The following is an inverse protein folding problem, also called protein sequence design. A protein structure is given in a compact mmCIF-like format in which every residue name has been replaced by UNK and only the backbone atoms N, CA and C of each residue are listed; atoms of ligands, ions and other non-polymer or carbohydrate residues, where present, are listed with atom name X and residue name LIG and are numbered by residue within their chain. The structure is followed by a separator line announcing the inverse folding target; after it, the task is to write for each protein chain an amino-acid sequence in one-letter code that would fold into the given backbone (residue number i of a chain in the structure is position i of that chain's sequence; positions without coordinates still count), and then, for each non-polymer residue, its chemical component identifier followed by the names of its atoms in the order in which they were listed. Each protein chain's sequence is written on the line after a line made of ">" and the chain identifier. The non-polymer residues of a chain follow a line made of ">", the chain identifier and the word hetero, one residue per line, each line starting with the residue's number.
data_IF_738858124313
#
_entry.id   IF_738858124313
#
_cell.length_a   1.000
_cell.length_b   1.000
_cell.length_c   1.000
_cell.angle_alpha   90.00
_cell.angle_beta   90.00
_cell.angle_gamma   90.00
#
_symmetry.space_group_name_H-M   'P 1'
#
loop_
_entity.id
_entity.type
_entity.pdbx_description
1 polymer ?
#
# COMPACT_ATOMS: atom_id res chain seq x y z
N UNK A 1 -10.99 19.10 -14.99
CA UNK A 1 -9.79 18.62 -15.43
C UNK A 1 -9.91 17.46 -16.08
N UNK A 2 -9.12 16.59 -16.94
CA UNK A 2 -9.59 15.18 -17.64
C UNK A 2 -8.96 14.47 -16.40
N UNK A 3 -9.52 13.33 -16.19
CA UNK A 3 -8.93 12.41 -15.07
C UNK A 3 -7.39 12.00 -15.80
N UNK A 4 -6.95 11.42 -17.57
CA UNK A 4 -5.93 11.34 -17.77
C UNK A 4 -4.57 12.43 -17.58
N UNK A 5 -5.23 13.72 -17.44
CA UNK A 5 -4.18 14.59 -17.34
C UNK A 5 -4.34 14.61 -15.84
N UNK A 6 -4.77 14.29 -14.98
CA UNK A 6 -4.69 13.89 -13.38
C UNK A 6 -3.94 12.84 -12.88
N UNK A 7 -4.40 11.76 -13.82
CA UNK A 7 -3.87 10.26 -13.00
C UNK A 7 -2.65 9.34 -14.26
N UNK A 8 -2.59 10.43 -15.46
CA UNK A 8 -2.14 9.97 -16.78
C UNK A 8 -0.88 9.65 -16.94
N UNK A 9 0.39 10.21 -16.34
CA UNK A 9 1.59 10.20 -16.24
C UNK A 9 2.66 9.56 -15.10
N UNK A 10 3.06 8.29 -15.61
CA UNK A 10 4.12 7.81 -14.99
C UNK A 10 5.23 7.70 -15.54
N UNK A 11 6.04 8.03 -14.70
CA UNK A 11 7.89 8.46 -14.79
C UNK A 11 8.38 7.11 -14.64
N UNK A 12 8.90 5.98 -15.55
CA UNK A 12 9.91 4.96 -15.43
C UNK A 12 11.11 5.15 -14.76
N UNK A 13 11.84 4.67 -13.36
CA UNK A 13 13.18 4.84 -12.76
C UNK A 13 13.65 3.34 -12.70
N UNK A 14 14.54 3.06 -13.29
CA UNK A 14 15.29 1.42 -13.28
C UNK A 14 15.37 1.75 -11.79
N UNK A 15 15.56 0.73 -11.11
CA UNK A 15 16.17 0.14 -9.51
C UNK A 15 17.64 -0.74 -10.21
N UNK A 16 16.82 -1.31 -10.88
CA UNK A 16 18.07 -2.91 -11.76
C UNK A 16 18.18 -3.53 -12.84
N UNK A 17 18.49 -4.10 -13.50
CA UNK A 17 18.72 -4.27 -14.65
C UNK A 17 17.26 -5.00 -14.81
N UNK A 18 16.42 -5.71 -13.98
CA UNK A 18 15.31 -6.27 -14.42
C UNK A 18 13.79 -5.00 -13.53
N UNK A 19 14.30 -4.32 -12.72
CA UNK A 19 13.12 -3.37 -12.16
C UNK A 19 12.91 -2.69 -12.16
N UNK A 20 12.09 -1.54 -12.42
CA UNK A 20 11.22 -0.61 -12.68
C UNK A 20 10.48 -0.12 -11.39
N UNK A 21 10.75 1.64 -11.19
CA UNK A 21 9.79 1.97 -10.34
C UNK A 21 8.82 3.25 -11.20
N UNK A 22 7.86 3.02 -11.53
CA UNK A 22 6.20 3.61 -12.18
C UNK A 22 6.40 4.57 -10.91
N UNK A 23 6.69 6.03 -11.29
CA UNK A 23 6.32 7.02 -10.25
C UNK A 23 5.28 7.78 -11.05
N UNK A 24 3.69 7.90 -10.23
CA UNK A 24 2.96 8.93 -10.66
C UNK A 24 3.51 10.53 -10.74
N UNK A 25 2.95 11.09 -11.43
CA UNK A 25 3.84 12.56 -11.67
C UNK A 25 4.10 13.34 -10.65
N UNK A 26 4.05 13.11 -8.98
CA UNK A 26 4.11 14.28 -8.44
C UNK A 26 4.77 13.71 -6.92
N UNK A 27 4.89 12.49 -7.55
CA UNK A 27 5.72 11.38 -6.35
C UNK A 27 4.24 10.76 -5.71
N UNK A 28 3.46 11.16 -5.37
CA UNK A 28 1.95 10.81 -4.92
C UNK A 28 2.31 9.47 -4.63
N UNK A 29 2.48 8.18 -5.72
CA UNK A 29 2.15 6.83 -5.36
C UNK A 29 3.76 6.18 -6.34
N UNK A 30 3.51 4.96 -6.17
CA UNK A 30 4.66 4.09 -7.04
C UNK A 30 4.07 2.84 -6.93
N UNK A 31 4.23 2.53 -8.20
CA UNK A 31 3.82 1.32 -8.83
C UNK A 31 5.10 0.79 -9.43
N UNK A 32 5.46 -0.84 -8.83
CA UNK A 32 6.26 -1.75 -9.56
C UNK A 32 6.54 -2.68 -10.57
N UNK A 33 7.47 -2.44 -11.61
CA UNK A 33 7.35 -3.19 -12.16
C UNK A 33 8.86 -4.72 -12.36
N UNK A 34 8.28 -5.61 -11.94
CA UNK A 34 9.56 -7.13 -12.27
C UNK A 34 9.69 -7.87 -13.18
N UNK A 35 10.63 -7.62 -14.01
CA UNK A 35 10.80 -8.95 -14.89
C UNK A 35 11.38 -9.71 -14.42
N UNK A 36 11.02 -11.21 -14.34
CA UNK A 36 11.64 -12.60 -15.05
C UNK A 36 11.54 -13.31 -16.18
N UNK A 37 12.72 -14.23 -16.51
CA UNK A 37 13.01 -14.85 -17.94
C UNK A 37 11.73 -15.07 -18.11
N UNK A 38 10.31 -15.24 -18.20
CA UNK A 38 9.15 -15.65 -18.46
C UNK A 38 8.02 -14.71 -18.72
N UNK A 39 8.07 -14.09 -17.64
CA UNK A 39 6.90 -13.01 -17.56
C UNK A 39 7.30 -12.10 -16.47
N UNK A 40 6.79 -11.02 -16.46
CA UNK A 40 6.99 -9.85 -15.92
C UNK A 40 5.20 -9.66 -14.52
N UNK A 41 5.67 -8.97 -13.14
CA UNK A 41 4.67 -9.11 -12.53
C UNK A 41 5.00 -7.49 -12.00
N UNK A 42 3.51 -6.61 -12.51
CA UNK A 42 3.31 -5.16 -11.78
C UNK A 42 2.93 -5.36 -10.39
N UNK A 43 3.20 -4.74 -9.91
CA UNK A 43 3.12 -4.90 -8.21
C UNK A 43 1.94 -3.58 -7.79
N UNK A 44 0.92 -3.38 -8.32
CA UNK A 44 -0.17 -2.52 -7.77
C UNK A 44 -0.41 -1.66 -9.08
N UNK A 45 -1.85 -1.32 -9.78
CA UNK A 45 -2.06 -0.51 -10.76
C UNK A 45 -2.70 0.42 -10.95
N UNK A 46 -2.63 1.22 -9.84
CA UNK A 46 -2.92 2.70 -9.57
C UNK A 46 -4.18 2.92 -9.72
N UNK A 47 -4.76 4.13 -10.03
CA UNK A 47 -5.90 4.46 -9.86
C UNK A 47 -7.04 3.97 -11.35
N UNK A 48 -6.10 3.06 -12.11
CA UNK A 48 -7.14 2.72 -12.96
C UNK A 48 -6.67 3.62 -14.53
N UNK A 49 -5.49 4.85 -14.56
CA UNK A 49 -5.13 5.12 -15.80
C UNK A 49 -4.65 4.48 -16.99
N UNK A 50 -5.36 4.93 -18.58
CA UNK A 50 -4.59 3.38 -19.13
C UNK A 50 -3.10 3.68 -20.18
N UNK A 51 -2.82 4.87 -19.23
CA UNK A 51 -1.47 5.30 -19.32
C UNK A 51 -0.69 4.09 -18.51
N UNK A 52 -0.69 3.42 -17.08
CA UNK A 52 -0.42 2.81 -16.63
C UNK A 52 0.27 1.33 -17.57
N UNK A 53 -1.28 0.86 -18.06
CA UNK A 53 -0.54 -0.14 -19.02
C UNK A 53 -0.15 -0.05 -19.99
N UNK A 54 0.27 1.14 -20.82
CA UNK A 54 0.90 1.43 -21.89
C UNK A 54 2.04 1.82 -21.60
N UNK A 55 2.72 2.52 -20.35
CA UNK A 55 4.10 2.56 -20.13
C UNK A 55 4.70 1.02 -19.94
N UNK A 56 3.68 0.00 -19.23
CA UNK A 56 4.50 -1.30 -18.91
C UNK A 56 4.49 -1.99 -20.00
N UNK A 57 3.81 -1.80 -21.41
CA UNK A 57 3.65 -1.95 -22.41
C UNK A 57 5.68 -1.82 -23.20
N UNK A 58 5.72 -0.62 -23.25
CA UNK A 58 6.89 0.14 -23.51
C UNK A 58 8.42 -0.24 -22.76
N UNK A 59 8.15 -0.63 -21.43
CA UNK A 59 9.48 -1.16 -21.16
C UNK A 59 9.62 -2.81 -20.62
N UNK A 60 8.33 -3.56 -21.20
CA UNK A 60 8.87 -4.93 -21.20
C UNK A 60 7.86 -5.56 -22.58
N UNK A 61 8.24 -6.22 -23.38
CA UNK A 61 7.22 -7.37 -25.01
C UNK A 61 6.78 -8.56 -23.68
N UNK A 62 7.18 -8.55 -22.46
CA UNK A 62 6.45 -10.33 -21.70
C UNK A 62 5.22 -10.14 -21.35
N UNK A 63 4.47 -11.24 -21.25
CA UNK A 63 3.08 -11.52 -20.75
C UNK A 63 3.60 -10.54 -19.34
N UNK A 64 2.56 -9.90 -18.91
CA UNK A 64 2.60 -9.25 -17.56
C UNK A 64 1.28 -9.57 -16.81
N UNK A 65 1.76 -9.88 -15.27
CA UNK A 65 0.53 -10.45 -14.44
C UNK A 65 0.66 -9.40 -13.73
N UNK A 66 -0.37 -9.20 -12.68
CA UNK A 66 -0.52 -8.25 -11.67
C UNK A 66 -0.94 -8.56 -10.33
N UNK A 67 -0.59 -7.83 -9.20
CA UNK A 67 -0.33 -8.17 -7.92
C UNK A 67 -0.93 -7.17 -7.24
N UNK A 68 -1.71 -7.06 -6.18
CA UNK A 68 -2.21 -5.85 -5.30
C UNK A 68 -0.65 -6.12 -4.01
N UNK A 69 -0.62 -4.99 -3.35
CA UNK A 69 -0.21 -4.97 -2.05
C UNK A 69 -1.11 -5.08 -1.08
N UNK A 70 -2.74 -4.22 -1.42
CA UNK A 70 -3.70 -4.86 -1.06
C UNK A 70 -5.41 -4.24 -1.86
N UNK A 71 -6.09 -4.12 -1.66
CA UNK A 71 -7.74 -3.59 -2.18
C UNK A 71 -8.16 -2.32 -2.09
N UNK A 72 -7.24 -1.39 -2.16
CA UNK A 72 -7.86 -0.01 -2.04
C UNK A 72 -7.94 0.53 -3.70
N UNK A 73 -8.87 1.70 -4.17
CA UNK A 73 -8.79 1.95 -5.59
C UNK A 73 -7.24 2.51 -5.86
N UNK A 74 -6.70 3.49 -5.44
CA UNK A 74 -5.31 3.62 -6.00
C UNK A 74 -4.50 2.41 -5.74
N UNK A 75 -4.60 1.04 -5.54
CA UNK A 75 -3.92 0.35 -5.58
C UNK A 75 -4.03 -0.49 -6.91
N UNK A 76 -5.67 -0.59 -6.51
CA UNK A 76 -6.65 -2.08 -7.27
C UNK A 76 -7.22 -1.81 -8.75
N UNK A 77 -7.43 -0.06 -8.64
CA UNK A 77 -8.37 0.28 -9.62
C UNK A 77 -7.87 0.04 -11.42
N UNK A 78 -6.99 0.18 -11.74
CA UNK A 78 -6.24 -0.62 -13.08
C UNK A 78 -5.93 -2.44 -13.33
N UNK A 79 -6.48 -3.10 -12.81
CA UNK A 79 -6.41 -4.44 -12.35
C UNK A 79 -7.24 -5.13 -13.88
N UNK A 80 -8.34 -4.44 -14.26
CA UNK A 80 -9.14 -4.34 -15.41
C UNK A 80 -7.87 -4.43 -16.46
N UNK A 81 -6.79 -4.11 -16.81
CA UNK A 81 -6.10 -3.92 -17.62
C UNK A 81 -4.77 -4.95 -18.64
N UNK A 82 -4.97 -5.75 -17.08
CA UNK A 82 -4.30 -7.66 -17.29
C UNK A 82 -5.67 -8.40 -16.87
N UNK A 83 -4.77 -9.58 -17.40
CA UNK A 83 -5.70 -11.17 -17.59
C UNK A 83 -6.08 -11.39 -15.95
N UNK A 84 -4.74 -11.21 -15.28
CA UNK A 84 -4.36 -12.43 -14.25
C UNK A 84 -4.14 -11.39 -13.36
N UNK A 85 -4.56 -11.08 -11.58
CA UNK A 85 -4.14 -10.20 -10.93
C UNK A 85 -4.22 -11.36 -9.44
N UNK A 86 -3.28 -11.66 -8.74
CA UNK A 86 -3.18 -11.90 -7.37
C UNK A 86 -3.44 -11.03 -6.52
N UNK A 87 -4.28 -11.57 -5.51
CA UNK A 87 -5.02 -10.60 -4.70
C UNK A 87 -4.91 -11.37 -2.91
N UNK A 88 -4.78 -10.72 -2.23
CA UNK A 88 -5.12 -11.12 -1.10
C UNK A 88 -6.01 -12.13 -0.61
N UNK A 89 -6.16 -13.41 0.34
CA UNK A 89 -7.34 -13.97 0.06
C UNK A 89 -8.54 -12.96 0.78
N UNK A 90 -8.25 -11.72 1.90
CA UNK A 90 -9.44 -10.85 2.15
C UNK A 90 -9.61 -9.40 1.43
N UNK A 91 -9.01 -10.21 0.09
CA UNK A 91 -9.05 -8.39 -1.17
C UNK A 91 -10.90 -8.34 -0.71
N UNK A 92 -12.05 -9.46 -0.30
CA UNK A 92 -13.26 -8.53 -0.09
C UNK A 92 -13.60 -7.82 0.92
N UNK A 93 -12.65 -7.54 1.45
CA UNK A 93 -13.16 -6.92 3.26
C UNK A 93 -12.98 -5.19 2.49
N UNK A 94 -11.75 -5.12 1.44
CA UNK A 94 -11.67 -3.95 0.92
C UNK A 94 -12.30 -3.37 -0.16
N UNK A 95 -13.07 -4.47 -1.02
CA UNK A 95 -13.71 -4.43 -2.51
C UNK A 95 -14.42 -3.46 -1.97
N UNK A 96 -15.53 -2.82 -1.34
CA UNK A 96 -16.50 -1.79 -0.96
C UNK A 96 -15.99 -0.61 -1.90
N UNK A 97 -15.17 -0.58 -1.61
CA UNK A 97 -14.19 1.31 -2.08
C UNK A 97 -13.93 1.02 -3.34
N UNK A 98 -13.98 -0.05 -4.16
CA UNK A 98 -13.95 -0.70 -5.80
C UNK A 98 -15.49 -0.54 -6.24
N UNK A 99 -16.18 -0.55 -5.69
CA UNK A 99 -18.27 -0.95 -6.06
C UNK A 99 -18.76 0.45 -6.05
N UNK A 100 -18.06 1.58 -7.28
CA UNK A 100 -19.06 2.80 -7.69
C UNK A 100 -18.42 3.61 -6.81
N UNK A 101 -17.65 3.72 -6.04
CA UNK A 101 -16.93 5.01 -4.86
C UNK A 101 -17.00 6.43 -5.94
N UNK A 102 -17.83 7.06 -5.61
CA UNK A 102 -17.26 8.70 -6.24
C UNK A 102 -15.93 8.62 -6.18
N UNK A 103 -15.14 8.02 -5.69
CA UNK A 103 -13.58 8.52 -5.84
C UNK A 103 -12.78 7.84 -6.99
N UNK A 104 -13.31 7.08 -7.67
CA UNK A 104 -12.93 6.16 -8.75
C UNK A 104 -12.94 7.18 -10.28
N UNK A 105 -12.08 7.54 -10.53
CA UNK A 105 -12.33 8.51 -11.93
C UNK A 105 -12.31 7.82 -13.06
N UNK A 106 -12.26 6.34 -13.09
CA UNK A 106 -12.29 5.75 -14.23
C UNK A 106 -13.40 4.58 -14.61
N UNK A 107 -14.02 4.32 -15.48
CA UNK A 107 -15.39 3.10 -15.48
C UNK A 107 -14.68 2.34 -15.56
N UNK A 108 -14.48 1.25 -14.42
CA UNK A 108 -13.84 -0.19 -14.57
C UNK A 108 -14.48 -0.89 -15.50
N UNK A 109 -15.65 -0.98 -16.03
CA UNK A 109 -16.48 -2.11 -16.60
C UNK A 109 -15.84 -2.00 -17.97
N UNK A 110 -15.29 -0.68 -18.60
CA UNK A 110 -14.69 -0.15 -19.97
C UNK A 110 -13.35 -0.32 -19.99
N UNK A 111 -12.75 -1.43 -19.36
CA UNK A 111 -11.46 -1.58 -19.27
C UNK A 111 -11.48 -2.97 -19.66
N UNK A 112 -10.08 -3.40 -20.77
CA UNK A 112 -10.17 -4.26 -21.54
C UNK A 112 -10.80 -5.90 -21.00
N UNK A 113 -10.31 -6.03 -19.60
CA UNK A 113 -10.60 -7.37 -19.22
C UNK A 113 -11.14 -6.70 -17.06
N UNK A 114 -12.67 -6.54 -17.77
CA UNK A 114 -13.71 -5.91 -15.77
C UNK A 114 -13.92 -7.32 -15.31
N UNK A 115 -13.33 -8.43 -16.25
CA UNK A 115 -14.02 -9.69 -15.21
C UNK A 115 -12.48 -10.57 -15.24
N UNK A 116 -11.26 -9.95 -15.05
CA UNK A 116 -10.51 -10.72 -14.96
C UNK A 116 -9.80 -11.54 -13.80
N UNK A 117 -9.03 -12.92 -13.77
CA UNK A 117 -9.12 -13.64 -12.98
C UNK A 117 -8.50 -13.17 -11.81
N UNK A 118 -9.00 -13.03 -10.58
CA UNK A 118 -8.38 -13.23 -9.36
C UNK A 118 -7.46 -14.36 -8.55
N UNK A 119 -5.83 -14.37 -8.56
CA UNK A 119 -5.62 -15.35 -8.10
C UNK A 119 -5.48 -14.91 -6.51
N UNK A 120 -6.36 -15.98 -5.26
CA UNK A 120 -5.94 -15.48 -4.37
C UNK A 120 -4.58 -16.21 -3.69
N UNK A 121 -3.68 -15.49 -3.24
CA UNK A 121 -2.81 -15.77 -2.58
C UNK A 121 -2.42 -14.91 -0.74
N UNK A 122 -1.44 -15.74 0.09
CA UNK A 122 -0.96 -15.93 1.52
C UNK A 122 0.10 -15.98 1.46
N UNK A 123 0.20 -15.94 2.96
CA UNK A 123 1.40 -16.68 3.64
C UNK A 123 2.10 -17.86 2.97
N UNK A 124 3.46 -17.44 2.42
CA UNK A 124 4.18 -18.77 2.45
C UNK A 124 3.73 -18.96 0.24
N UNK A 125 2.92 -18.62 0.02
CA UNK A 125 2.81 -18.46 -1.65
C UNK A 125 4.02 -17.74 -2.43
N UNK A 126 3.94 -18.23 -3.25
CA UNK A 126 5.24 -17.50 -4.35
C UNK A 126 4.19 -17.37 -6.05
N UNK A 127 5.41 -16.09 -5.90
CA UNK A 127 4.70 -15.88 -7.79
C UNK A 127 6.32 -16.25 -8.38
N UNK A 128 5.89 -17.15 -9.44
CA UNK A 128 7.22 -17.52 -10.06
C UNK A 128 7.01 -16.60 -11.75
N UNK A 129 8.03 -16.23 -11.92
CA UNK A 129 8.70 -15.12 -13.10
C UNK A 129 9.12 -16.12 -13.91
N UNK A 130 9.87 -17.39 -13.68
CA UNK A 130 11.35 -18.40 -14.48
C UNK A 130 11.91 -18.16 -14.04
N UNK A 131 12.66 -17.39 -13.43
CA UNK A 131 13.66 -16.88 -12.75
C UNK A 131 13.82 -16.50 -11.90
N UNK A 132 12.80 -15.84 -11.30
CA UNK A 132 12.93 -14.57 -10.11
C UNK A 132 11.61 -15.55 -9.27
N UNK A 133 11.57 -15.50 -8.28
CA UNK A 133 10.44 -15.65 -7.64
C UNK A 133 10.37 -14.73 -6.22
N UNK A 134 8.76 -14.24 -5.97
CA UNK A 134 8.67 -13.13 -5.40
C UNK A 134 8.05 -14.30 -4.05
N UNK A 135 7.82 -13.76 -3.28
CA UNK A 135 7.70 -14.64 -1.73
C UNK A 135 6.22 -13.47 -1.34
N UNK A 136 5.02 -14.09 -1.16
CA UNK A 136 4.06 -13.36 -0.73
C UNK A 136 3.82 -13.94 0.80
N UNK A 137 3.77 -12.40 1.84
CA UNK A 137 3.64 -12.49 2.85
C UNK A 137 2.44 -11.72 3.80
N UNK A 138 1.57 -12.24 4.52
CA UNK A 138 0.43 -11.78 4.94
C UNK A 138 0.87 -11.12 5.99
N UNK A 139 0.12 -10.06 5.84
CA UNK A 139 0.25 -8.70 6.61
C UNK A 139 -0.92 -8.60 7.68
N UNK A 140 -0.58 -8.58 9.00
CA UNK A 140 -1.79 -8.38 9.95
C UNK A 140 -2.71 -7.05 9.75
N UNK A 141 -3.89 -7.21 9.97
CA UNK A 141 -4.88 -5.46 9.81
C UNK A 141 -4.42 -4.53 10.73
N UNK A 142 -3.71 -3.61 10.10
CA UNK A 142 -3.21 -2.11 10.44
C UNK A 142 -3.85 -0.86 9.60
N UNK A 143 -3.03 -1.17 8.35
CA UNK A 143 -3.33 -0.37 7.55
C UNK A 143 -5.25 -0.56 6.56
N UNK A 144 -4.92 -1.61 6.26
CA UNK A 144 -6.45 -2.70 5.48
C UNK A 144 -5.89 -4.21 5.84
N UNK A 145 -7.05 -5.01 5.96
CA UNK A 145 -7.23 -6.32 6.07
C UNK A 145 -7.04 -7.14 4.99
N UNK A 146 -6.45 -6.25 4.00
CA UNK A 146 -5.82 -6.95 2.36
C UNK A 146 -4.42 -6.52 2.14
N UNK A 147 -3.86 -6.26 3.53
CA UNK A 147 -2.47 -5.96 3.12
C UNK A 147 -2.00 -7.45 2.87
N UNK A 148 -0.92 -7.34 1.67
CA UNK A 148 0.40 -8.41 1.85
C UNK A 148 1.75 -7.48 1.60
N UNK A 149 3.14 -8.02 1.87
CA UNK A 149 4.21 -7.66 1.81
C UNK A 149 4.65 -8.54 0.17
N UNK A 150 5.27 -8.33 -0.87
CA UNK A 150 5.75 -9.31 -1.76
C UNK A 150 7.34 -8.74 -1.56
N UNK A 151 8.15 -9.98 -0.93
CA UNK A 151 9.64 -10.37 -1.05
C UNK A 151 10.31 -11.48 -2.10
N UNK A 152 11.13 -10.29 -2.54
CA UNK A 152 12.20 -10.81 -3.86
C UNK A 152 13.93 -10.90 -2.87
N UNK A 153 13.92 -12.15 -2.93
CA UNK A 153 15.47 -12.38 -2.29
C UNK A 153 16.61 -12.12 -2.73
N UNK A 154 16.19 -12.79 -3.95
CA UNK A 154 17.35 -12.48 -5.23
C UNK A 154 17.94 -11.13 -5.44
N UNK A 155 16.72 -10.04 -5.41
CA UNK A 155 16.93 -8.72 -5.66
C UNK A 155 16.77 -7.95 -4.71
N UNK A 156 17.06 -8.38 -3.54
CA UNK A 156 16.87 -7.92 -1.56
C UNK A 156 16.07 -6.88 -2.02
N UNK A 157 15.11 -6.71 -2.40
CA UNK A 157 13.84 -6.02 -2.16
C UNK A 157 12.42 -6.58 -1.46
N UNK A 158 11.42 -5.56 -0.51
CA UNK A 158 10.53 -6.28 -0.03
C UNK A 158 9.47 -4.98 -0.68
N UNK A 159 8.09 -5.29 -1.35
CA UNK A 159 7.43 -4.07 -1.39
C UNK A 159 6.55 -4.21 -0.29
N UNK A 160 5.90 -3.13 0.03
CA UNK A 160 5.01 -2.96 1.68
C UNK A 160 3.63 -2.60 1.39
N UNK A 161 3.27 -1.79 0.13
CA UNK A 161 1.98 -1.28 0.22
C UNK A 161 2.15 0.13 0.90
N UNK A 162 0.87 0.35 2.01
CA UNK A 162 1.04 1.42 2.71
C UNK A 162 0.75 0.81 4.46
N UNK A 163 1.15 -0.56 4.26
CA UNK A 163 1.28 -0.66 5.39
C UNK A 163 2.91 0.11 6.22
N UNK A 164 3.80 0.36 5.42
CA UNK A 164 5.13 1.31 6.31
C UNK A 164 5.18 2.10 4.71
N UNK A 165 5.15 3.40 5.19
CA UNK A 165 5.31 4.69 4.44
C UNK A 165 6.62 5.60 4.87
N UNK A 166 7.50 6.29 4.12
CA UNK A 166 8.16 7.19 4.61
C UNK A 166 7.38 8.53 5.38
N UNK A 167 7.52 9.03 6.43
CA UNK A 167 7.10 10.25 6.88
C UNK A 167 5.78 10.07 7.71
N UNK A 168 4.88 9.49 7.09
CA UNK A 168 3.44 9.02 7.51
C UNK A 168 2.88 7.60 7.35
N UNK A 169 2.03 7.15 8.32
CA UNK A 169 1.25 5.76 7.86
C UNK A 169 -0.11 6.04 7.99
N UNK A 170 -1.18 5.61 7.27
CA UNK A 170 -2.63 6.21 7.62
C UNK A 170 -2.86 4.52 8.62
N UNK A 171 -3.59 4.83 9.66
CA UNK A 171 -4.11 3.87 10.23
C UNK A 171 -5.41 3.89 10.92
N UNK A 172 -6.17 5.27 9.91
CA UNK A 172 -7.36 4.84 10.27
C UNK A 172 -8.69 3.77 9.18
N UNK A 173 -9.42 3.46 9.66
CA UNK A 173 -10.85 2.87 9.00
C UNK A 173 -10.94 3.74 7.38
N UNK A 174 -10.53 3.14 6.27
CA UNK A 174 -10.51 3.50 4.89
C UNK A 174 -11.28 2.66 4.04
N UNK A 175 -11.39 0.97 4.19
CA UNK A 175 -12.12 0.42 3.81
C UNK A 175 -13.34 0.37 3.33
N UNK A 176 -13.81 1.73 3.74
CA UNK A 176 -15.44 1.57 2.88
C UNK A 176 -16.19 0.48 3.10
N UNK A 177 -15.96 -0.12 3.76
CA UNK A 177 -16.68 -1.37 4.64
C UNK A 177 -17.59 -1.36 5.49
N UNK A 178 -18.63 -1.03 6.10
CA UNK A 178 -19.47 -0.47 7.08
C UNK A 178 -19.27 -1.83 8.16
N UNK A 179 -19.13 -3.19 7.86
CA UNK A 179 -18.93 -3.92 8.38
C UNK A 179 -18.23 -4.44 9.00
N UNK A 180 -16.90 -3.79 8.90
CA UNK A 180 -15.73 -3.66 9.79
C UNK A 180 -15.68 -2.89 10.68
N UNK A 181 -15.10 -3.66 11.88
CA UNK A 181 -15.16 -2.73 13.07
C UNK A 181 -13.59 -2.05 12.92
N UNK A 182 -13.58 -0.69 13.66
CA UNK A 182 -12.47 -0.23 13.57
C UNK A 182 -12.27 -0.51 15.49
N UNK A 183 -11.01 -1.31 15.21
CA UNK A 183 -10.08 -1.24 16.99
C UNK A 183 -9.03 -0.58 16.54
N UNK A 184 -8.74 0.52 17.52
CA UNK A 184 -7.46 1.31 17.19
C UNK A 184 -6.41 0.48 18.19
N UNK A 185 -7.11 -0.03 19.01
CA UNK A 185 -5.53 -0.97 20.57
C UNK A 185 -5.42 -2.19 18.55
N UNK A 186 -6.16 -3.16 18.22
CA UNK A 186 -5.90 -4.15 17.63
C UNK A 186 -4.64 -3.35 16.38
N UNK A 187 -5.50 -2.35 15.91
CA UNK A 187 -4.58 -1.42 14.54
C UNK A 187 -2.88 -1.52 15.14
N UNK A 188 -2.85 -1.00 16.42
CA UNK A 188 -1.60 -0.43 17.03
C UNK A 188 -0.61 -1.11 16.65
N UNK A 189 -1.21 -2.44 17.79
CA UNK A 189 -0.83 -3.65 18.20
C UNK A 189 0.36 -4.45 16.34
N UNK A 190 -1.21 -4.76 15.55
CA UNK A 190 -0.93 -4.94 14.31
C UNK A 190 0.18 -4.24 13.60
N UNK A 191 0.27 -2.89 13.85
CA UNK A 191 1.24 -1.98 12.97
C UNK A 191 2.77 -2.53 13.59
N UNK A 192 2.33 -2.13 14.78
CA UNK A 192 3.89 -2.89 15.67
C UNK A 192 4.43 -4.67 15.12
N UNK A 193 3.29 -4.97 15.25
CA UNK A 193 4.04 -6.50 14.89
C UNK A 193 4.70 -6.66 13.61
N UNK A 194 4.02 -6.12 12.40
CA UNK A 194 4.19 -5.66 11.33
C UNK A 194 5.81 -5.42 11.06
N UNK A 195 5.86 -4.29 11.76
CA UNK A 195 6.93 -3.40 11.79
C UNK A 195 8.38 -4.37 12.24
N UNK A 196 7.84 -4.93 13.41
CA UNK A 196 9.56 -5.75 13.81
C UNK A 196 9.17 -7.08 13.08
N UNK A 197 8.04 -7.35 12.32
CA UNK A 197 8.11 -8.96 11.09
C UNK A 197 9.24 -8.00 9.83
N UNK A 198 9.17 -6.79 9.59
CA UNK A 198 9.67 -6.29 8.63
C UNK A 198 11.30 -5.80 8.76
N UNK A 199 11.56 -5.46 10.48
CA UNK A 199 12.95 -5.48 10.96
C UNK A 199 13.51 -6.40 10.95
N UNK A 200 13.51 -7.85 11.25
CA UNK A 200 13.62 -9.31 11.26
C UNK A 200 13.83 -9.70 9.88
N UNK A 201 13.16 -9.23 8.96
CA UNK A 201 13.22 -9.28 7.76
C UNK A 201 14.38 -8.91 7.08
N UNK A 202 14.93 -7.77 7.90
CA UNK A 202 15.87 -6.68 7.10
C UNK A 202 16.81 -7.78 6.45
N UNK A 203 17.84 -8.78 7.10
CA UNK A 203 18.81 -9.88 6.44
C UNK A 203 18.61 -10.20 5.12
N UNK A 204 17.50 -9.91 4.81
CA UNK A 204 16.77 -10.44 3.59
C UNK A 204 16.63 -9.37 2.32
N UNK A 205 16.42 -8.09 2.50
CA UNK A 205 16.46 -7.25 1.95
C UNK A 205 17.44 -5.99 2.15
N UNK A 206 17.65 -5.03 1.13
CA UNK A 206 18.42 -3.82 0.82
C UNK A 206 17.24 -2.71 0.73
N UNK A 207 16.31 -2.79 0.29
CA UNK A 207 15.47 -1.83 -0.33
C UNK A 207 13.84 -1.88 0.38
N UNK A 208 13.29 -1.31 1.08
CA UNK A 208 12.08 -1.15 1.20
C UNK A 208 11.04 -0.54 0.82
N UNK A 209 10.35 -0.90 0.44
CA UNK A 209 9.89 0.13 -0.86
C UNK A 209 8.07 0.12 -1.03
N UNK A 210 8.01 1.29 -0.71
CA UNK A 210 6.64 1.40 -0.23
C UNK A 210 5.99 2.18 -1.55
N UNK A 211 4.78 2.27 -1.26
CA UNK A 211 3.68 2.93 -3.08
C UNK A 211 3.67 4.48 -3.08
N UNK A 212 3.84 4.86 -1.43
CA UNK A 212 3.37 6.60 -1.08
C UNK A 212 4.61 7.36 -0.25
N UNK A 213 5.00 8.64 -0.53
CA UNK A 213 5.93 8.91 0.41
C UNK A 213 7.50 9.16 0.16
N UNK A 214 7.52 8.35 -0.96
CA UNK A 214 8.90 8.80 -1.14
C UNK A 214 9.54 6.78 -1.17
N UNK A 215 10.69 6.61 -1.61
CA UNK A 215 11.48 5.30 -1.26
C UNK A 215 13.20 5.36 -1.56
N UNK A 216 13.84 4.48 -1.32
CA UNK A 216 13.55 3.41 -0.96
C UNK A 216 13.76 4.08 0.88
N UNK A 217 12.88 3.31 1.74
CA UNK A 217 13.06 3.39 3.33
C UNK A 217 14.03 2.84 3.86
N UNK A 218 15.19 3.48 4.85
CA UNK A 218 15.70 3.28 5.51
C UNK A 218 15.80 2.47 6.45
N UNK A 219 16.08 1.03 6.58
CA UNK A 219 15.70 -0.20 7.55
C UNK A 219 16.01 0.46 9.24
N UNK A 220 16.74 1.70 9.36
CA UNK A 220 16.63 1.89 10.82
C UNK A 220 15.06 3.13 11.17
N UNK A 221 14.31 2.82 10.08
CA UNK A 221 13.48 4.06 10.02
C UNK A 221 12.37 2.98 10.68
N UNK A 222 12.48 1.84 10.81
CA UNK A 222 11.41 0.74 11.55
C UNK A 222 11.60 1.27 12.78
N UNK A 223 12.55 1.38 13.41
CA UNK A 223 12.97 1.50 15.12
C UNK A 223 12.05 2.81 15.10
N UNK A 224 12.11 3.75 14.59
CA UNK A 224 11.35 4.85 15.19
C UNK A 224 10.21 5.08 15.00
N UNK A 225 9.11 3.85 14.05
CA UNK A 225 7.64 3.47 14.08
C UNK A 225 7.47 2.61 15.40
N UNK A 226 8.27 1.76 15.62
CA UNK A 226 8.15 0.59 16.53
C UNK A 226 8.17 1.57 18.09
N UNK A 227 8.99 2.53 18.61
CA UNK A 227 9.16 3.64 19.65
C UNK A 227 7.85 4.29 19.59
N UNK A 228 7.37 5.01 18.34
CA UNK A 228 6.32 5.65 18.22
C UNK A 228 5.23 4.67 18.89
N UNK A 229 4.88 3.66 18.40
CA UNK A 229 3.87 2.85 19.09
C UNK A 229 3.84 2.43 21.14
N UNK A 230 5.35 2.25 20.99
CA UNK A 230 5.39 2.08 22.63
C UNK A 230 5.09 3.22 23.20
N UNK A 231 5.66 4.68 22.94
CA UNK A 231 4.75 5.88 23.17
C UNK A 231 3.66 6.04 23.19
N UNK A 232 2.56 5.78 22.34
CA UNK A 232 1.65 5.19 22.37
C UNK A 232 1.10 4.92 23.53
N UNK A 233 1.26 3.77 24.15
CA UNK A 233 0.93 3.10 25.09
C UNK A 233 1.39 3.63 26.58
N UNK A 234 2.33 4.32 26.41
CA UNK A 234 3.29 4.84 27.39
C UNK A 234 2.18 6.14 27.78
N UNK A 235 1.49 6.93 27.15
CA UNK A 235 0.81 7.98 27.30
C UNK A 235 2.01 9.20 27.02
N UNK A 236 2.83 8.62 26.47
CA UNK A 236 3.71 9.85 25.89
C UNK A 236 3.73 10.39 24.86
N UNK A 237 3.38 9.95 23.47
CA UNK A 237 3.70 10.50 22.17
C UNK A 237 3.11 11.99 22.15
N UNK A 238 3.49 12.48 21.49
CA UNK A 238 2.93 14.27 20.46
C UNK A 238 1.98 13.79 19.70
N UNK A 239 0.84 14.32 20.35
CA UNK A 239 0.11 14.59 19.29
C UNK A 239 -0.61 15.79 18.51
N UNK A 240 -0.14 16.16 17.14
CA UNK A 240 -1.17 16.99 15.90
C UNK A 240 -2.53 17.05 16.30
N UNK A 241 -3.39 17.84 16.55
CA UNK A 241 -5.02 18.07 16.08
C UNK A 241 -5.29 18.27 15.07
N UNK A 242 -3.97 20.01 14.46
CA UNK A 242 -4.49 20.68 13.72
C UNK A 242 -4.30 20.27 12.49
N UNK A 243 -4.58 19.34 11.47
CA UNK A 243 -4.00 18.62 10.31
C UNK A 243 -4.47 19.57 9.25
N UNK A 244 -3.37 19.94 8.86
CA UNK A 244 -3.74 20.54 7.52
C UNK A 244 -3.52 19.58 6.43
N UNK A 245 -4.47 18.07 5.76
CA UNK A 245 -4.35 17.13 5.28
C UNK A 245 -5.77 17.42 4.32
N UNK A 246 -5.09 17.36 2.77
CA UNK A 246 -6.28 17.35 2.09
C UNK A 246 -7.35 16.28 1.58
N UNK A 247 -7.12 15.23 2.67
CA UNK A 247 -8.98 14.11 2.58
C UNK A 247 -9.28 14.76 3.86
N UNK A 248 -9.17 15.88 4.97
CA UNK A 248 -9.64 16.62 5.99
C UNK A 248 -11.57 17.26 5.22
N UNK A 249 -10.83 17.70 4.16
CA UNK A 249 -11.94 18.32 3.12
C UNK A 249 -12.47 17.33 2.55
N UNK A 250 -12.15 16.22 2.05
CA UNK A 250 -13.17 15.59 1.31
C UNK A 250 -13.86 14.29 1.83
N UNK A 251 -13.35 13.70 3.18
CA UNK A 251 -14.07 13.15 4.24
C UNK A 251 -14.34 13.52 5.55
N UNK A 252 -15.81 13.34 5.52
CA UNK A 252 -16.29 13.77 6.76
C UNK A 252 -15.90 13.11 8.29
N UNK A 253 -14.94 11.93 8.08
CA UNK A 253 -14.16 11.60 9.08
C UNK A 253 -12.99 11.44 9.38
N UNK A 254 -12.29 12.51 8.51
CA UNK A 254 -11.17 13.09 8.80
C UNK A 254 -10.90 13.91 9.74
N UNK A 255 -11.84 14.78 10.43
CA UNK A 255 -12.33 15.44 11.34
C UNK A 255 -11.79 14.66 12.53
N UNK A 256 -12.05 14.15 12.98
CA UNK A 256 -11.08 12.85 14.21
C UNK A 256 -10.26 12.49 13.99
N UNK A 257 -9.64 12.76 12.87
CA UNK A 257 -8.01 12.52 12.74
C UNK A 257 -7.14 12.99 13.61
N UNK A 258 -5.94 12.47 14.04
CA UNK A 258 -4.75 13.15 14.34
C UNK A 258 -3.44 12.64 14.13
N UNK A 259 -2.78 13.30 14.27
CA UNK A 259 -1.34 12.79 13.66
C UNK A 259 -0.44 12.59 14.77
N UNK A 260 -0.30 11.41 15.17
CA UNK A 260 0.83 10.68 16.24
C UNK A 260 2.54 10.77 15.80
N UNK A 261 3.37 11.45 16.30
CA UNK A 261 4.74 11.65 15.84
C UNK A 261 5.78 10.69 16.92
N UNK A 262 6.84 10.53 16.72
CA UNK A 262 8.24 10.34 17.08
C UNK A 262 9.40 10.52 16.47
N UNK A 263 9.87 10.96 16.61
CA UNK A 263 11.14 11.76 15.66
C UNK A 263 10.63 11.90 13.82
N UNK A 264 11.49 10.50 13.19
CA UNK A 264 10.64 10.85 11.93
C UNK A 264 10.24 9.95 11.36
N UNK A 265 9.46 9.37 11.83
CA UNK A 265 7.88 8.53 11.74
C UNK A 265 6.19 9.19 12.68
N UNK A 266 5.58 9.01 11.95
CA UNK A 266 4.41 9.19 12.02
C UNK A 266 3.13 8.26 11.99
N UNK A 267 2.21 8.57 12.55
CA UNK A 267 0.64 7.61 12.05
C UNK A 267 -0.48 8.85 12.12
N UNK A 268 -1.32 8.70 11.16
CA UNK A 268 -2.58 9.16 10.98
C UNK A 268 -3.92 8.11 11.89
N UNK A 269 -4.47 8.54 12.76
CA UNK A 269 -5.49 7.90 13.60
C UNK A 269 -6.24 8.13 13.87
N UNK A 270 -7.18 8.02 14.54
CA UNK A 270 -8.75 8.15 15.35
C UNK A 270 -8.94 8.65 16.26
N UNK A 271 -8.28 10.09 16.39
CA UNK A 271 -8.29 10.29 18.09
C UNK A 271 -9.39 10.16 18.50
N UNK A 272 -10.46 9.93 18.63
CA UNK A 272 -11.85 9.52 19.36
C UNK A 272 -11.53 8.60 19.75
N UNK A 273 -10.80 7.59 19.08
CA UNK A 273 -10.98 6.03 19.66
C UNK A 273 -9.74 6.21 20.20
N UNK A 274 -8.85 6.72 20.00
CA UNK A 274 -7.26 6.69 20.72
C UNK A 274 -7.43 7.07 22.01
N UNK A 275 -8.15 8.30 22.05
CA UNK A 275 -8.56 8.47 23.54
C UNK A 275 -9.42 7.59 24.59
N UNK A 276 -10.24 6.92 23.76
CA UNK A 276 -10.97 6.00 24.42
C UNK A 276 -10.27 4.86 25.27
N UNK A 277 -9.15 4.47 24.53
CA UNK A 277 -7.97 3.27 25.13
C UNK A 277 -7.22 3.88 25.41
N UNK A 278 -6.59 4.77 25.69
CA UNK A 278 -5.41 5.50 26.23
C UNK A 278 -5.55 6.67 26.90
N UNK A 279 -6.82 7.07 27.20
CA UNK A 279 -7.31 8.15 27.95
C UNK A 279 -6.75 9.83 27.65
N UNK A 280 -6.79 10.89 28.27
CA UNK A 280 -6.75 12.07 28.02
C UNK A 280 -5.25 12.53 28.41
N UNK A 281 -4.62 11.21 29.10
CA UNK A 281 -3.01 11.51 29.40
C UNK A 281 -2.17 11.64 27.98
N UNK A 282 -2.65 11.31 27.08
CA UNK A 282 -1.60 11.18 26.04
C UNK A 282 -1.58 12.72 24.96
#
# INVERSE_FOLDING_TARGET
>A
MNPEQIFGSFMPWKLDESTWILNFMNGSQNVYLLEGKERALLIDTGWGAASLAETVKCLTDKPVVAANTHYHPDHAAGNGYFTQVYVSRNWKDDAPGMDGSAMLPFDLQKMPHPDYEKIEVGEGDTIDLGDRMIEVLEVKNAHCNSSLFFLDRDHRMIFVGDEMEAAQVNLFDNSYNPELKYDVDERLRNFRANTVRLKELSPFYTYLLPNHNGFPIAVEYLDDYIELVDEIYLGKAEIEDKLNHPFIEMDPQAKYLCRVRHKNASIFIRKDELLKVYGTQI
#
